data_IF_223791616445
#
_entry.id   IF_223791616445
#
_cell.length_a   1.000
_cell.length_b   1.000
_cell.length_c   1.000
_cell.angle_alpha   90.00
_cell.angle_beta   90.00
_cell.angle_gamma   90.00
#
_symmetry.space_group_name_H-M   'P 1'
#
loop_
_entity.id
_entity.type
_entity.pdbx_description
1 polymer ?
#
# COMPACT_ATOMS: atom_id res chain seq x y z
N UNK A 1 25.25 -3.08 -44.14
CA UNK A 1 25.17 -1.91 -43.50
C UNK A 1 24.01 -1.40 -42.47
N UNK A 2 23.21 -2.20 -42.09
CA UNK A 2 22.19 -2.01 -41.61
C UNK A 2 21.95 -2.91 -40.49
N UNK A 3 22.59 -3.33 -39.44
CA UNK A 3 22.64 -4.54 -38.16
C UNK A 3 22.92 -3.96 -37.04
N UNK A 4 24.23 -2.74 -37.15
CA UNK A 4 24.86 -2.52 -35.84
C UNK A 4 24.12 -1.42 -34.94
N UNK A 5 23.05 -0.70 -35.31
CA UNK A 5 22.74 1.04 -35.06
C UNK A 5 21.62 0.44 -34.46
N UNK A 6 20.98 -1.30 -34.42
CA UNK A 6 19.95 -0.81 -33.77
C UNK A 6 19.71 -1.55 -31.85
N UNK A 7 21.40 -1.84 -32.06
CA UNK A 7 21.49 -2.80 -31.04
C UNK A 7 21.95 -1.47 -29.77
N UNK A 8 22.23 -0.28 -29.85
CA UNK A 8 22.76 0.74 -28.99
C UNK A 8 21.57 1.62 -28.82
N UNK A 9 20.44 1.73 -29.38
CA UNK A 9 19.07 2.53 -28.88
C UNK A 9 18.65 1.23 -27.61
N UNK A 10 18.45 -0.02 -27.62
CA UNK A 10 17.53 -0.73 -26.62
C UNK A 10 18.71 -0.76 -25.15
N UNK A 11 19.80 -0.52 -25.33
CA UNK A 11 20.91 -0.34 -24.09
C UNK A 11 20.56 0.93 -23.42
N UNK A 12 19.88 2.26 -23.87
CA UNK A 12 20.11 3.41 -23.52
C UNK A 12 18.73 3.53 -22.45
N UNK A 13 17.59 2.64 -22.95
CA UNK A 13 16.34 2.33 -22.03
C UNK A 13 16.57 1.65 -20.92
N UNK A 14 17.66 0.81 -20.78
CA UNK A 14 17.73 0.01 -19.60
C UNK A 14 18.14 0.44 -18.35
N UNK A 15 19.45 1.83 -19.00
CA UNK A 15 19.50 3.28 -17.35
C UNK A 15 18.88 4.05 -17.38
N UNK A 16 17.12 4.68 -18.08
CA UNK A 16 16.35 4.82 -16.96
C UNK A 16 15.90 5.13 -16.43
N UNK A 17 15.75 3.04 -16.03
CA UNK A 17 14.40 2.71 -14.68
C UNK A 17 15.32 2.08 -13.39
N UNK A 18 16.90 2.95 -13.63
CA UNK A 18 17.49 3.08 -12.69
C UNK A 18 17.58 4.24 -12.05
N UNK A 19 16.56 5.37 -12.01
CA UNK A 19 16.30 6.52 -11.44
C UNK A 19 15.77 6.06 -10.38
N UNK A 20 16.45 6.48 -8.80
CA UNK A 20 16.06 6.40 -7.75
C UNK A 20 14.68 7.27 -7.59
N UNK A 21 13.56 7.75 -7.84
CA UNK A 21 12.36 8.03 -7.77
C UNK A 21 11.61 7.97 -6.13
N UNK A 22 13.02 7.68 -5.31
CA UNK A 22 12.75 6.45 -4.06
C UNK A 22 12.03 7.37 -2.71
N UNK A 23 12.53 8.54 -2.41
CA UNK A 23 12.29 9.45 -1.59
C UNK A 23 11.15 10.41 -1.51
N UNK A 24 10.43 10.82 -2.23
CA UNK A 24 9.32 11.49 -2.22
C UNK A 24 7.97 11.09 -2.12
N UNK A 25 8.28 10.12 -3.23
CA UNK A 25 7.15 8.89 -3.46
C UNK A 25 6.81 8.00 -2.03
N UNK A 26 7.56 7.68 -1.39
CA UNK A 26 7.26 6.68 -0.25
C UNK A 26 6.62 7.46 0.73
N UNK A 27 6.67 8.80 1.19
CA UNK A 27 5.92 9.46 1.92
C UNK A 27 4.59 9.74 1.70
N UNK A 28 4.01 10.06 0.50
CA UNK A 28 3.16 9.72 0.04
C UNK A 28 2.20 8.68 -0.16
N UNK A 29 2.94 7.55 -0.27
CA UNK A 29 2.56 6.13 -0.63
C UNK A 29 2.15 5.73 1.15
N UNK A 30 3.22 6.11 1.60
CA UNK A 30 2.83 5.77 3.32
C UNK A 30 1.73 6.56 3.89
N UNK A 31 1.82 7.88 3.78
CA UNK A 31 -0.07 8.73 4.18
C UNK A 31 -1.20 8.07 3.76
N UNK A 32 -1.16 7.41 2.25
CA UNK A 32 -2.37 6.68 1.53
C UNK A 32 -2.51 5.15 2.24
N UNK A 33 -1.28 4.75 2.16
CA UNK A 33 -1.94 3.66 2.68
C UNK A 33 -2.21 3.35 4.32
N UNK A 34 -1.25 4.30 5.55
CA UNK A 34 -2.05 4.46 6.87
C UNK A 34 -4.06 5.31 6.62
N UNK A 35 -4.37 5.86 5.55
CA UNK A 35 -5.24 6.48 5.05
C UNK A 35 -6.66 5.64 5.05
N UNK A 36 -5.51 4.43 4.01
CA UNK A 36 -6.73 2.95 3.92
C UNK A 36 -7.10 2.41 4.87
N UNK A 37 -6.07 2.00 6.06
CA UNK A 37 -6.08 1.20 6.73
C UNK A 37 -6.94 1.87 7.73
N UNK A 38 -7.11 2.83 8.43
CA UNK A 38 -7.77 3.74 9.22
C UNK A 38 -9.33 3.70 8.14
N UNK A 39 -9.32 3.72 6.83
CA UNK A 39 -10.52 4.03 7.19
C UNK A 39 -11.34 2.40 6.96
N UNK A 40 -10.62 1.39 6.02
CA UNK A 40 -10.78 0.31 6.38
C UNK A 40 -11.55 -0.10 8.15
N UNK A 41 -10.73 0.28 8.81
CA UNK A 41 -11.15 0.31 10.24
C UNK A 41 -12.05 0.93 10.42
N UNK A 42 -12.83 1.66 10.29
CA UNK A 42 -13.69 2.84 10.62
C UNK A 42 -15.21 1.72 10.18
N UNK A 43 -14.78 2.01 8.73
CA UNK A 43 -16.01 0.47 7.87
C UNK A 43 -16.02 -0.26 8.59
N UNK A 44 -15.40 -1.12 9.50
CA UNK A 44 -15.46 -2.08 9.97
C UNK A 44 -16.09 -2.17 11.80
N UNK A 45 -16.02 -0.92 11.94
CA UNK A 45 -16.47 -0.60 13.39
C UNK A 45 -17.49 -0.06 13.05
N UNK A 46 -18.32 0.36 11.87
CA UNK A 46 -19.28 0.90 11.16
C UNK A 46 -20.35 0.31 11.12
N UNK A 47 -19.98 -1.35 10.38
CA UNK A 47 -20.30 -2.50 10.33
C UNK A 47 -20.91 -3.00 11.55
N UNK A 48 -20.17 -3.15 12.63
CA UNK A 48 -20.41 -3.62 14.13
C UNK A 48 -21.50 -2.85 14.77
N UNK A 49 -22.31 -2.00 14.33
CA UNK A 49 -23.27 -1.34 15.27
C UNK A 49 -24.34 -2.19 15.31
N UNK A 50 -24.28 -2.93 14.08
CA UNK A 50 -26.04 -3.68 14.85
C UNK A 50 -25.58 -5.40 15.32
N UNK A 51 -24.21 -5.42 15.54
CA UNK A 51 -23.69 -6.77 16.15
C UNK A 51 -24.07 -6.20 17.76
N UNK A 52 -24.22 -7.40 18.30
CA UNK A 52 -24.64 -7.24 19.88
C UNK A 52 -23.63 -7.95 21.42
N UNK A 53 -23.60 -8.17 21.88
CA UNK A 53 -22.90 -8.45 22.93
C UNK A 53 -21.53 -9.16 22.62
N UNK A 54 -21.05 -10.18 22.74
CA UNK A 54 -19.67 -10.74 22.17
C UNK A 54 -19.36 -10.93 20.78
N UNK A 55 -20.25 -11.07 19.92
CA UNK A 55 -20.21 -11.05 18.85
C UNK A 55 -19.36 -9.35 18.09
N UNK A 56 -20.19 -8.71 18.76
CA UNK A 56 -19.51 -7.00 18.33
C UNK A 56 -18.44 -6.70 19.28
N UNK A 57 -17.84 -7.33 20.16
CA UNK A 57 -16.71 -7.33 20.69
C UNK A 57 -15.58 -7.93 19.97
N UNK A 58 -15.65 -9.22 19.38
CA UNK A 58 -14.66 -9.82 18.84
C UNK A 58 -14.98 -9.60 17.29
N UNK A 59 -15.33 -8.71 16.40
CA UNK A 59 -15.99 -8.12 14.99
C UNK A 59 -14.87 -7.05 15.59
N UNK A 60 -14.94 -6.32 16.88
CA UNK A 60 -14.11 -4.67 17.17
C UNK A 60 -12.17 -5.36 17.29
N UNK A 61 -12.33 -6.59 17.77
CA UNK A 61 -10.96 -6.72 18.04
C UNK A 61 -10.57 -7.12 16.88
N UNK A 62 -11.16 -8.40 16.35
CA UNK A 62 -10.49 -8.59 15.11
C UNK A 62 -10.23 -7.21 14.33
N UNK A 63 -11.15 -6.44 14.13
CA UNK A 63 -10.87 -4.96 13.13
C UNK A 63 -9.48 -4.28 13.49
N UNK A 64 -9.32 -4.29 14.64
CA UNK A 64 -8.08 -3.84 15.62
C UNK A 64 -6.60 -4.31 15.10
N UNK A 65 -7.12 -5.71 15.29
CA UNK A 65 -5.57 -6.41 14.36
C UNK A 65 -5.43 -6.21 12.87
N UNK A 66 -6.51 -6.41 12.67
CA UNK A 66 -6.34 -5.85 10.93
C UNK A 66 -5.65 -4.76 10.51
N UNK A 67 -5.96 -3.69 11.25
CA UNK A 67 -5.54 -2.40 11.47
C UNK A 67 -4.14 -2.60 11.43
N UNK A 68 -3.42 -3.50 12.60
CA UNK A 68 -2.22 -2.97 12.96
C UNK A 68 -1.65 -4.08 12.08
N UNK A 69 -1.98 -4.88 11.33
CA UNK A 69 -1.53 -5.89 10.47
C UNK A 69 -1.20 -5.00 9.13
N UNK A 70 -2.07 -4.11 8.76
CA UNK A 70 -2.49 -3.15 8.03
C UNK A 70 -0.96 -2.18 7.95
N UNK A 71 -0.97 -1.82 9.58
CA UNK A 71 -0.13 -0.61 9.40
C UNK A 71 1.28 -1.03 9.72
N UNK A 72 1.72 -2.45 9.60
CA UNK A 72 2.98 -3.45 9.56
C UNK A 72 3.56 -3.40 8.17
N UNK A 73 2.50 -3.92 7.31
CA UNK A 73 2.40 -4.24 5.79
C UNK A 73 2.26 -2.69 5.19
N UNK A 74 2.07 -0.98 5.59
CA UNK A 74 2.24 0.24 5.09
C UNK A 74 3.92 0.28 4.59
N UNK A 75 3.99 0.51 2.91
CA UNK A 75 5.61 1.41 2.86
C UNK A 75 6.25 2.04 3.62
N UNK A 76 6.98 2.16 4.25
CA UNK A 76 7.77 3.24 4.83
C UNK A 76 8.87 3.95 4.19
#
# INVERSE_FOLDING_TARGET
MKRVVCSAVLSLVIAASLAPASALADSRGHHAAMKLCKQKYRDAIRGSKYLKGHQRRARIEQARREREECEKLAPR
#
